data_IF_528085268917
#
_entry.id   IF_528085268917
#
_cell.length_a   1.000
_cell.length_b   1.000
_cell.length_c   1.000
_cell.angle_alpha   90.00
_cell.angle_beta   90.00
_cell.angle_gamma   90.00
#
_symmetry.space_group_name_H-M   'P 1'
#
loop_
_entity.id
_entity.type
_entity.pdbx_description
1 polymer ?
#
# COMPACT_ATOMS: atom_id res chain seq x y z
N UNK A 1 11.25 11.26 -12.15
CA UNK A 1 10.54 12.05 -11.25
C UNK A 1 9.97 11.92 -9.85
N UNK A 2 10.65 12.49 -9.06
CA UNK A 2 10.68 11.73 -7.55
C UNK A 2 9.22 12.82 -6.67
N UNK A 3 8.36 13.31 -7.52
CA UNK A 3 7.10 13.72 -7.07
C UNK A 3 6.64 12.94 -5.86
N UNK A 4 6.28 13.77 -4.55
CA UNK A 4 5.87 13.53 -3.53
C UNK A 4 3.99 13.47 -3.66
N UNK A 5 3.07 12.88 -3.17
CA UNK A 5 1.89 12.50 -2.70
C UNK A 5 1.42 12.63 -1.26
N UNK A 6 0.75 13.51 -0.30
CA UNK A 6 0.10 13.47 0.48
C UNK A 6 -1.50 12.69 0.69
N UNK A 7 -0.96 11.91 1.87
CA UNK A 7 -2.40 10.90 1.73
C UNK A 7 -3.08 11.16 3.36
N UNK A 8 -4.39 11.49 3.45
CA UNK A 8 -4.39 12.09 5.03
C UNK A 8 -5.55 11.27 5.14
N UNK A 9 -6.39 10.44 4.59
CA UNK A 9 -7.32 9.16 4.70
C UNK A 9 -7.87 8.68 3.53
N UNK A 10 -8.12 7.30 3.78
CA UNK A 10 -9.06 6.82 2.53
C UNK A 10 -8.24 5.39 2.24
N UNK A 11 -8.71 4.87 0.92
CA UNK A 11 -8.22 4.21 0.04
C UNK A 11 -7.38 4.91 -1.19
N UNK A 12 -6.22 4.64 -1.42
CA UNK A 12 -5.24 5.06 -2.26
C UNK A 12 -4.51 4.22 -3.50
N UNK A 13 -5.62 3.13 -4.33
CA UNK A 13 -4.91 2.41 -5.27
C UNK A 13 -4.03 3.01 -6.29
N UNK A 14 -3.02 2.70 -6.83
CA UNK A 14 -2.12 3.33 -7.96
C UNK A 14 -2.21 2.47 -8.98
N UNK A 15 -2.27 3.14 -10.06
CA UNK A 15 -1.87 2.36 -11.59
C UNK A 15 -0.60 3.22 -12.52
N UNK A 16 0.18 2.55 -13.21
CA UNK A 16 0.56 2.74 -14.52
C UNK A 16 -0.17 2.88 -15.81
N UNK A 17 0.16 3.77 -15.87
CA UNK A 17 0.02 3.97 -17.45
C UNK A 17 0.89 3.17 -18.43
N UNK A 18 0.09 2.39 -19.61
CA UNK A 18 0.90 1.94 -20.28
C UNK A 18 2.64 2.20 -21.05
N UNK A 19 3.38 1.42 -21.37
CA UNK A 19 4.45 2.04 -21.10
C UNK A 19 5.44 2.98 -20.32
N UNK A 20 4.73 3.03 -19.10
CA UNK A 20 5.64 3.41 -18.28
C UNK A 20 5.41 2.85 -16.91
N UNK A 21 7.05 2.65 -16.35
CA UNK A 21 7.08 1.64 -15.28
C UNK A 21 7.10 2.78 -13.96
N UNK A 22 6.35 2.24 -12.89
CA UNK A 22 6.34 3.12 -11.54
C UNK A 22 7.08 2.32 -10.50
N UNK A 23 7.99 3.32 -9.76
CA UNK A 23 8.18 2.75 -8.56
C UNK A 23 8.00 4.44 -7.33
N UNK A 24 7.64 3.59 -5.69
CA UNK A 24 6.77 4.21 -5.31
C UNK A 24 7.57 3.83 -3.64
N UNK A 25 8.02 4.37 -2.77
CA UNK A 25 8.27 4.12 -1.55
C UNK A 25 7.28 5.15 -0.68
N UNK A 26 6.60 4.86 0.32
CA UNK A 26 6.03 4.60 1.53
C UNK A 26 6.51 5.04 2.58
N UNK A 27 5.83 5.81 3.11
CA UNK A 27 6.53 6.94 4.59
C UNK A 27 5.51 6.24 5.29
N UNK A 28 5.52 6.26 6.49
CA UNK A 28 4.02 6.09 7.50
C UNK A 28 4.93 6.41 8.44
N UNK A 29 4.69 7.80 9.65
CA UNK A 29 4.87 8.57 11.17
C UNK A 29 3.59 8.66 11.88
N UNK A 30 3.94 8.57 12.97
CA UNK A 30 2.92 9.08 13.77
C UNK A 30 3.52 9.54 15.21
N UNK A 31 2.19 9.80 16.08
CA UNK A 31 2.97 10.06 17.43
C UNK A 31 3.77 9.15 18.01
N UNK A 32 3.00 7.89 18.10
CA UNK A 32 3.33 6.73 18.46
C UNK A 32 3.75 5.65 17.86
N UNK A 33 4.39 5.24 18.19
CA UNK A 33 5.15 3.64 17.63
C UNK A 33 3.80 2.81 17.38
N UNK A 34 3.30 2.30 16.64
CA UNK A 34 2.43 1.20 16.23
C UNK A 34 3.16 0.19 14.99
N UNK A 35 2.55 -0.95 14.79
CA UNK A 35 2.79 -1.73 13.47
C UNK A 35 1.97 -1.06 12.53
N UNK A 36 2.44 -1.60 11.21
CA UNK A 36 1.18 -1.40 10.09
C UNK A 36 0.13 -2.68 10.17
N UNK A 37 -1.23 -1.75 10.63
CA UNK A 37 -2.33 -3.02 10.30
C UNK A 37 -2.74 -2.79 9.26
N UNK A 38 -2.84 -3.47 8.08
CA UNK A 38 -3.67 -3.15 6.85
C UNK A 38 -4.52 -3.77 6.99
N UNK A 39 -5.76 -2.78 6.40
CA UNK A 39 -6.90 -2.90 6.13
C UNK A 39 -7.85 -3.13 5.07
N UNK A 40 -7.82 -4.48 4.02
CA UNK A 40 -8.22 -4.70 2.48
C UNK A 40 -9.52 -3.90 2.65
N UNK A 41 -9.60 -3.17 1.17
CA UNK A 41 -11.16 -3.29 1.47
C UNK A 41 -12.23 -4.40 0.52
N UNK A 42 -13.00 -4.49 1.26
CA UNK A 42 -14.18 -5.84 1.61
C UNK A 42 -14.16 -6.14 -0.20
N UNK A 43 -14.84 -5.02 -0.96
CA UNK A 43 -14.98 -5.46 -2.69
C UNK A 43 -14.04 -5.57 -3.13
N UNK A 44 -12.52 -5.89 -2.86
CA UNK A 44 -11.04 -6.18 -3.34
C UNK A 44 -10.35 -7.28 -2.82
N UNK A 45 -10.82 -7.62 -1.34
CA UNK A 45 -10.01 -8.36 -1.00
C UNK A 45 -9.94 -9.80 -1.54
N UNK A 46 -10.05 -9.85 -2.35
CA UNK A 46 -9.90 -11.66 -2.92
C UNK A 46 -8.17 -11.05 -3.71
N UNK A 47 -7.94 -9.57 -3.74
CA UNK A 47 -6.69 -9.66 -4.53
C UNK A 47 -5.35 -9.91 -3.53
N UNK A 48 -5.88 -9.93 -2.25
CA UNK A 48 -4.41 -10.54 -1.42
C UNK A 48 -4.62 -12.03 -1.74
N UNK A 49 -5.31 -12.39 -2.75
CA UNK A 49 -4.38 -13.87 -2.84
C UNK A 49 -3.74 -13.94 -4.07
N UNK A 50 -4.33 -13.04 -5.21
CA UNK A 50 -3.63 -12.75 -5.89
C UNK A 50 -2.10 -12.05 -6.45
N UNK A 51 -2.62 -10.74 -5.78
CA UNK A 51 -1.14 -9.88 -5.68
C UNK A 51 -0.04 -10.54 -5.21
N UNK A 52 1.37 -10.72 -5.67
CA UNK A 52 2.40 -11.36 -5.17
C UNK A 52 2.76 -10.49 -3.92
N UNK A 53 3.48 -11.65 -3.02
CA UNK A 53 3.66 -10.92 -1.88
C UNK A 53 3.13 -9.92 -0.50
N UNK A 54 1.68 -9.71 -0.96
CA UNK A 54 1.23 -9.15 0.45
C UNK A 54 0.78 -9.80 0.80
N UNK A 55 0.54 -11.29 1.29
CA UNK A 55 0.57 -12.13 2.18
C UNK A 55 1.99 -12.08 3.21
N UNK A 56 3.18 -11.93 2.26
CA UNK A 56 4.58 -11.98 2.86
C UNK A 56 4.71 -10.63 3.44
N UNK A 57 4.40 -9.49 3.53
CA UNK A 57 3.48 -8.12 3.74
C UNK A 57 3.39 -8.57 5.44
N UNK A 58 1.83 -8.78 4.76
CA UNK A 58 0.89 -8.71 6.18
C UNK A 58 1.43 -9.50 6.90
N UNK A 59 2.19 -10.69 6.93
CA UNK A 59 3.17 -11.34 7.86
C UNK A 59 4.42 -10.37 8.54
N UNK A 60 4.89 -10.03 7.93
CA UNK A 60 6.25 -8.43 8.31
C UNK A 60 5.84 -8.14 9.21
N UNK A 61 4.89 -6.88 9.42
CA UNK A 61 4.00 -6.08 10.14
C UNK A 61 2.89 -6.82 10.71
N UNK A 62 2.79 -7.66 11.20
CA UNK A 62 1.70 -8.40 12.06
C UNK A 62 2.24 -8.48 13.41
#
# INVERSE_FOLDING_TARGET
NGSTICLDKGYHPCAALPGYEMYYFTILAGLSQRSLIQYFQPTHAYQIETIPGIKDMVAKFK
#
